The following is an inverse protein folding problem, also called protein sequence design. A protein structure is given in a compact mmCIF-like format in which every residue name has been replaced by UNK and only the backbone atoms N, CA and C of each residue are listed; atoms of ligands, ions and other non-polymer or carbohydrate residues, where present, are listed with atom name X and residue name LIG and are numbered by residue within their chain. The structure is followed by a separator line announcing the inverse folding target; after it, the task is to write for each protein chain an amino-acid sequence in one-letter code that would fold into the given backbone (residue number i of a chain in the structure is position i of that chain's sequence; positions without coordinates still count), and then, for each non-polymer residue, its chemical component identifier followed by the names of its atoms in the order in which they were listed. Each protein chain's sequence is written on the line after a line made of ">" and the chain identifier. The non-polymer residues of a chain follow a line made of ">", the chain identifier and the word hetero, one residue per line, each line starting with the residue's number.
data_IF_199124497823
#
_entry.id   IF_199124497823
#
_cell.length_a   1.000
_cell.length_b   1.000
_cell.length_c   1.000
_cell.angle_alpha   90.00
_cell.angle_beta   90.00
_cell.angle_gamma   90.00
#
_symmetry.space_group_name_H-M   'P 1'
#
loop_
_entity.id
_entity.type
_entity.pdbx_description
1 polymer ?
#
# COMPACT_ATOMS: atom_id res chain seq x y z
N UNK A 1 -19.31 19.19 31.03
CA UNK A 1 -18.26 18.03 30.02
C UNK A 1 -19.15 17.20 29.78
N UNK A 2 -19.12 17.28 28.02
CA UNK A 2 -19.60 16.36 27.19
C UNK A 2 -19.40 14.99 27.48
N UNK A 3 -20.33 14.17 27.93
CA UNK A 3 -20.07 12.46 27.69
C UNK A 3 -19.07 11.92 26.71
N UNK A 4 -18.04 10.89 27.46
CA UNK A 4 -17.37 10.61 26.12
C UNK A 4 -17.62 10.35 24.90
N UNK A 5 -17.36 10.67 23.74
CA UNK A 5 -18.49 9.54 22.30
C UNK A 5 -17.69 8.07 22.64
N UNK A 6 -18.77 7.29 22.81
CA UNK A 6 -18.68 5.68 23.29
C UNK A 6 -17.90 5.12 22.27
N UNK A 7 -17.68 5.72 21.33
CA UNK A 7 -17.45 4.87 19.93
C UNK A 7 -16.32 6.38 19.43
N UNK A 8 -15.02 6.18 19.75
CA UNK A 8 -14.01 7.14 18.99
C UNK A 8 -13.27 6.61 18.16
N UNK A 9 -12.60 7.77 17.79
CA UNK A 9 -11.90 7.19 16.45
C UNK A 9 -10.48 6.02 16.86
N UNK A 10 -10.23 6.34 18.05
CA UNK A 10 -8.97 5.36 18.38
C UNK A 10 -9.40 4.01 19.03
N UNK A 11 -11.14 3.62 19.41
CA UNK A 11 -11.56 2.99 18.81
C UNK A 11 -11.76 2.16 17.73
N UNK A 12 -11.66 2.64 17.16
CA UNK A 12 -12.03 2.41 15.39
C UNK A 12 -10.71 1.96 14.91
N UNK A 13 -9.74 2.75 15.21
CA UNK A 13 -8.24 2.21 15.05
C UNK A 13 -8.21 1.40 15.23
N UNK A 14 -7.94 0.68 16.40
CA UNK A 14 -7.85 -0.30 17.22
C UNK A 14 -8.26 -2.15 16.72
N UNK A 15 -9.98 -2.19 16.14
CA UNK A 15 -10.68 -2.97 15.97
C UNK A 15 -10.23 -2.84 14.33
N UNK A 16 -9.54 -2.35 13.63
CA UNK A 16 -9.06 -2.45 12.06
C UNK A 16 -7.54 -2.89 12.37
N UNK A 17 -6.60 -2.85 13.33
CA UNK A 17 -5.41 -2.92 13.84
C UNK A 17 -5.84 -4.42 13.68
N UNK A 18 -6.55 -4.89 14.43
CA UNK A 18 -6.62 -6.05 15.42
C UNK A 18 -7.11 -6.92 13.85
N UNK A 19 -8.62 -6.32 13.12
CA UNK A 19 -8.81 -6.98 11.85
C UNK A 19 -8.03 -7.61 10.69
N UNK A 20 -6.88 -6.21 10.61
CA UNK A 20 -6.05 -6.04 9.69
C UNK A 20 -4.59 -7.23 9.97
N UNK A 21 -4.67 -7.96 11.02
CA UNK A 21 -3.37 -9.06 11.60
C UNK A 21 -4.34 -10.11 11.56
N UNK A 22 -5.50 -10.38 11.73
CA UNK A 22 -6.64 -11.63 11.76
C UNK A 22 -6.84 -11.92 9.97
N UNK A 23 -6.90 -10.89 9.04
CA UNK A 23 -7.32 -10.91 7.66
C UNK A 23 -5.89 -11.54 6.96
N UNK A 24 -4.83 -10.63 7.87
CA UNK A 24 -3.72 -11.30 6.80
C UNK A 24 -2.78 -12.64 6.91
N UNK A 25 -3.67 -13.06 8.27
CA UNK A 25 -2.44 -14.23 8.53
C UNK A 25 -3.64 -15.39 8.60
N UNK A 26 -4.95 -15.40 8.48
CA UNK A 26 -5.86 -16.55 8.30
C UNK A 26 -7.07 -16.59 7.89
N UNK A 27 -7.08 -15.05 6.78
CA UNK A 27 -7.91 -14.72 6.03
C UNK A 27 -9.42 -14.25 6.69
N UNK A 28 -9.95 -13.48 5.41
CA UNK A 28 -11.63 -12.89 6.24
C UNK A 28 -12.00 -13.97 6.58
N UNK A 29 -12.30 -15.16 6.38
CA UNK A 29 -13.31 -16.53 6.88
C UNK A 29 -13.27 -16.15 8.52
N UNK A 30 -11.95 -15.65 8.98
CA UNK A 30 -11.60 -15.92 10.01
C UNK A 30 -12.11 -14.75 11.05
N UNK A 31 -12.10 -13.97 10.36
CA UNK A 31 -12.83 -12.52 11.95
C UNK A 31 -14.31 -13.15 11.77
N UNK A 32 -14.09 -12.64 12.73
CA UNK A 32 -14.92 -12.90 14.17
C UNK A 32 -15.03 -11.56 15.05
N UNK A 33 -16.42 -11.19 14.64
CA UNK A 33 -16.67 -9.47 15.38
C UNK A 33 -16.81 -9.61 17.23
N UNK A 34 -17.27 -11.15 17.85
CA UNK A 34 -17.64 -11.01 18.95
C UNK A 34 -15.48 -11.22 19.23
N UNK A 35 -14.96 -12.08 19.10
CA UNK A 35 -14.02 -12.06 19.16
C UNK A 35 -12.99 -10.95 19.01
N UNK A 36 -13.16 -10.35 17.92
CA UNK A 36 -12.55 -9.05 17.76
C UNK A 36 -13.05 -7.79 19.02
N UNK A 37 -13.94 -7.70 19.09
CA UNK A 37 -14.73 -7.08 20.09
C UNK A 37 -14.33 -6.89 21.25
N UNK A 38 -13.99 -8.33 22.35
CA UNK A 38 -13.00 -8.85 23.38
C UNK A 38 -12.01 -8.60 23.43
N UNK A 39 -11.17 -8.64 22.27
CA UNK A 39 -9.64 -8.31 21.87
C UNK A 39 -9.64 -7.19 22.20
N UNK A 40 -10.65 -6.07 21.49
CA UNK A 40 -9.88 -4.53 21.42
C UNK A 40 -10.63 -4.00 23.01
N UNK A 41 -11.34 -4.63 23.61
CA UNK A 41 -11.92 -4.06 25.12
C UNK A 41 -13.12 -3.61 24.77
N UNK A 42 -13.94 -4.14 23.82
CA UNK A 42 -15.54 -3.25 23.31
C UNK A 42 -16.48 -4.20 23.50
N UNK A 43 -17.43 -3.69 23.27
CA UNK A 43 -19.07 -4.65 22.95
C UNK A 43 -18.74 -5.06 21.64
N UNK A 44 -19.60 -5.71 21.34
CA UNK A 44 -20.05 -6.54 19.91
C UNK A 44 -20.98 -5.25 19.10
N UNK A 45 -21.75 -4.70 20.10
CA UNK A 45 -22.57 -3.74 19.48
C UNK A 45 -21.78 -2.26 19.40
N UNK A 46 -20.80 -2.31 19.86
CA UNK A 46 -19.81 -1.02 19.34
C UNK A 46 -19.36 -1.50 17.95
N UNK A 47 -18.87 -2.50 17.44
CA UNK A 47 -18.62 -2.93 16.32
C UNK A 47 -19.97 -3.02 15.15
N UNK A 48 -20.47 -3.36 15.82
CA UNK A 48 -22.14 -2.84 14.60
C UNK A 48 -22.71 -1.69 14.53
N UNK A 49 -22.21 -0.63 15.29
CA UNK A 49 -22.06 0.81 15.58
C UNK A 49 -21.20 1.65 14.75
N UNK A 50 -19.90 0.89 14.70
CA UNK A 50 -19.32 1.34 13.89
C UNK A 50 -19.14 1.10 12.56
N UNK A 51 -19.02 -0.12 11.92
CA UNK A 51 -18.72 -0.37 10.85
C UNK A 51 -20.54 -1.27 10.22
N UNK A 52 -21.36 -1.26 10.81
CA UNK A 52 -22.33 -1.75 10.33
C UNK A 52 -21.93 -3.58 10.14
N UNK A 53 -21.23 -4.06 10.72
CA UNK A 53 -21.07 -5.61 10.51
C UNK A 53 -19.73 -6.18 9.95
N UNK A 54 -19.65 -7.03 9.59
CA UNK A 54 -18.35 -7.67 8.94
C UNK A 54 -18.09 -7.08 7.95
N UNK A 55 -18.79 -6.83 6.89
CA UNK A 55 -18.88 -6.66 5.85
C UNK A 55 -18.52 -4.90 5.28
N UNK A 56 -19.02 -4.16 6.21
CA UNK A 56 -18.71 -2.75 6.35
C UNK A 56 -16.80 -2.84 6.96
N UNK A 57 -16.98 -3.77 8.15
CA UNK A 57 -15.79 -3.77 8.68
C UNK A 57 -14.18 -3.83 7.82
N UNK A 58 -15.02 -5.42 7.11
CA UNK A 58 -13.84 -5.40 5.76
C UNK A 58 -13.81 -4.16 4.78
N UNK A 59 -14.67 -3.10 4.89
CA UNK A 59 -14.56 -2.61 3.40
C UNK A 59 -13.90 -0.77 4.55
N UNK A 60 -13.76 -0.70 5.90
CA UNK A 60 -13.29 0.06 6.41
C UNK A 60 -11.52 -0.21 6.53
N UNK A 61 -11.22 -1.41 6.63
CA UNK A 61 -10.09 -2.14 6.55
C UNK A 61 -9.73 -1.85 5.34
N UNK A 62 -10.27 -2.14 4.46
CA UNK A 62 -9.21 -1.69 3.02
C UNK A 62 -9.05 -0.31 2.39
N UNK A 63 -10.48 0.55 3.08
CA UNK A 63 -10.04 1.98 3.17
C UNK A 63 -9.22 2.38 3.57
N UNK A 64 -8.73 1.62 4.89
CA UNK A 64 -7.65 2.53 5.93
C UNK A 64 -5.90 1.52 5.19
N UNK A 65 -6.02 0.63 5.26
CA UNK A 65 -4.74 0.37 4.45
C UNK A 65 -4.52 1.40 3.01
N UNK A 66 -4.94 1.58 2.31
CA UNK A 66 -5.25 2.02 1.22
C UNK A 66 -5.07 3.68 0.89
N UNK A 67 -5.62 4.30 2.29
CA UNK A 67 -5.37 5.79 2.83
C UNK A 67 -4.27 5.72 3.14
N UNK A 68 -3.65 5.39 4.04
CA UNK A 68 -2.51 5.31 4.59
C UNK A 68 -1.49 5.25 3.81
N UNK A 69 -1.47 4.04 3.01
CA UNK A 69 -0.72 4.37 1.74
C UNK A 69 -0.34 4.92 0.63
N UNK A 70 -1.76 5.75 0.48
CA UNK A 70 -1.59 6.64 -0.68
C UNK A 70 -1.06 7.84 0.53
N UNK A 71 -1.19 8.67 1.49
CA UNK A 71 -0.57 9.12 2.06
C UNK A 71 0.96 9.16 2.17
N UNK A 72 1.30 8.20 2.51
CA UNK A 72 2.72 8.19 2.12
C UNK A 72 3.60 8.34 0.56
N UNK A 73 3.03 7.79 -0.51
CA UNK A 73 3.07 8.31 -1.56
C UNK A 73 2.68 9.72 -1.67
N UNK A 74 1.48 9.72 -1.74
CA UNK A 74 1.67 12.05 -1.49
C UNK A 74 2.85 12.01 -0.56
N UNK A 75 3.18 11.91 0.38
CA UNK A 75 4.75 12.61 1.00
C UNK A 75 5.28 12.95 0.46
N UNK A 76 6.02 11.89 -0.43
CA UNK A 76 7.26 12.07 -1.22
C UNK A 76 7.33 13.24 -1.80
N UNK A 77 6.31 14.52 -2.53
CA UNK A 77 5.70 15.27 -3.02
C UNK A 77 6.47 15.52 -4.30
N UNK A 78 6.36 16.05 -4.84
CA UNK A 78 7.00 16.89 -6.15
C UNK A 78 7.94 17.68 -6.29
N UNK A 79 8.89 17.03 -7.66
CA UNK A 79 10.42 17.83 -7.83
C UNK A 79 10.44 18.01 -8.71
N UNK A 80 11.51 19.29 -9.09
CA UNK A 80 12.20 19.16 -10.60
C UNK A 80 12.63 18.49 -11.15
N UNK A 81 13.03 17.25 -10.75
CA UNK A 81 13.70 15.66 -11.17
C UNK A 81 12.77 14.95 -10.90
N UNK A 82 11.85 14.39 -12.06
CA UNK A 82 11.17 13.47 -11.97
C UNK A 82 11.17 11.85 -11.80
N UNK A 83 12.59 11.77 -12.38
CA UNK A 83 13.51 10.65 -12.37
C UNK A 83 13.82 10.06 -11.18
N UNK A 84 14.39 11.34 -10.42
CA UNK A 84 14.05 10.89 -8.95
C UNK A 84 13.17 11.06 -8.21
N UNK A 85 12.23 11.45 -8.12
CA UNK A 85 10.78 11.18 -7.56
C UNK A 85 10.32 9.82 -8.05
N UNK A 86 10.50 8.90 -9.07
CA UNK A 86 10.03 7.69 -9.29
C UNK A 86 10.89 6.97 -8.05
N UNK A 87 12.18 7.14 -7.78
CA UNK A 87 13.34 6.23 -7.11
C UNK A 87 12.58 6.16 -5.48
N UNK A 88 12.07 7.95 -5.29
CA UNK A 88 11.44 8.25 -3.98
C UNK A 88 10.12 7.43 -3.47
N UNK A 89 9.31 7.33 -4.29
CA UNK A 89 8.15 6.85 -4.58
C UNK A 89 8.38 5.34 -4.39
N UNK A 90 9.62 4.58 -4.80
CA UNK A 90 9.56 3.03 -4.85
C UNK A 90 10.54 2.63 -3.23
N UNK A 91 10.93 4.10 -2.85
CA UNK A 91 11.14 3.78 -0.98
C UNK A 91 10.22 3.52 -0.39
N UNK A 92 9.37 4.96 -0.40
CA UNK A 92 8.13 5.07 0.13
C UNK A 92 6.59 3.87 0.60
N UNK A 93 7.02 3.46 -0.72
CA UNK A 93 6.70 1.60 -1.18
C UNK A 93 7.27 0.59 -0.09
N UNK A 94 8.28 0.58 0.04
CA UNK A 94 8.85 -0.45 0.76
C UNK A 94 8.85 0.31 2.07
N UNK A 95 8.65 1.17 2.03
CA UNK A 95 9.00 1.62 3.90
C UNK A 95 7.38 1.46 4.61
N UNK A 96 6.18 2.20 3.75
CA UNK A 96 4.76 1.75 4.34
C UNK A 96 4.96 -0.08 4.22
N UNK A 97 5.46 -0.89 3.02
CA UNK A 97 5.17 -2.11 3.55
C UNK A 97 5.74 -3.01 4.53
N UNK A 98 6.88 -2.52 4.99
CA UNK A 98 7.71 -2.74 6.34
C UNK A 98 7.19 -2.51 7.71
N UNK A 99 6.80 -0.80 7.42
CA UNK A 99 6.00 -0.35 8.53
C UNK A 99 4.46 -0.93 9.04
N UNK A 100 4.18 -1.81 8.22
CA UNK A 100 2.98 -2.55 8.19
C UNK A 100 2.56 -3.56 7.46
N UNK A 101 3.25 -4.63 8.06
CA UNK A 101 3.35 -6.18 6.91
C UNK A 101 1.62 -6.52 6.87
N UNK A 102 1.03 -6.30 7.66
CA UNK A 102 -0.32 -7.08 8.23
C UNK A 102 -1.53 -6.15 6.91
N UNK A 103 -0.72 -5.35 6.95
CA UNK A 103 -1.68 -4.31 5.66
C UNK A 103 -1.23 -4.47 4.31
N UNK A 104 0.29 -4.29 4.56
CA UNK A 104 0.69 -4.73 2.90
C UNK A 104 -0.27 -6.38 2.53
N UNK A 105 -0.56 -7.22 3.03
CA UNK A 105 -1.44 -8.71 2.77
C UNK A 105 -2.24 -8.36 2.70
N UNK A 106 -2.67 -7.75 3.52
CA UNK A 106 -4.72 -7.35 3.31
C UNK A 106 -4.32 -5.93 2.12
N UNK A 107 -3.79 -5.72 1.12
CA UNK A 107 -3.96 -4.96 0.42
C UNK A 107 -3.69 -5.86 -1.12
N UNK A 108 -2.60 -6.87 -0.93
CA UNK A 108 -1.77 -7.37 -2.37
C UNK A 108 -1.91 -8.80 -1.85
N UNK A 109 -2.26 -9.68 -0.68
CA UNK A 109 -1.97 -10.76 -0.18
C UNK A 109 -3.21 -12.04 -0.97
N UNK A 110 -4.16 -11.47 -1.39
CA UNK A 110 -4.99 -12.06 -2.61
C UNK A 110 -6.63 -12.35 -1.26
N UNK A 111 -6.51 -12.19 -0.45
CA UNK A 111 -7.12 -12.45 0.37
C UNK A 111 -8.49 -11.46 0.55
N UNK A 112 -8.18 -9.88 0.18
CA UNK A 112 -9.18 -9.01 -0.12
C UNK A 112 -9.00 -8.51 -1.90
N UNK A 113 -10.02 -8.73 -2.74
CA UNK A 113 -10.36 -8.23 -3.57
C UNK A 113 -11.10 -6.94 -3.75
N UNK A 114 -11.07 -5.97 -4.99
CA UNK A 114 -11.92 -4.94 -5.09
C UNK A 114 -13.32 -4.86 -5.18
N UNK A 115 -13.69 -6.24 -5.62
CA UNK A 115 -14.79 -6.79 -6.07
C UNK A 115 -15.50 -7.22 -4.45
N UNK A 116 -14.59 -7.23 -3.50
CA UNK A 116 -15.80 -7.47 -2.21
C UNK A 116 -15.58 -6.56 -1.13
N UNK A 117 -15.39 -5.41 -1.74
CA UNK A 117 -15.74 -4.19 -1.19
C UNK A 117 -16.75 -3.38 -1.83
N UNK A 118 -17.02 -1.97 -1.08
CA UNK A 118 -17.67 -1.22 -2.11
C UNK A 118 -17.07 -0.09 -2.91
N UNK A 119 -18.28 0.51 -3.81
CA UNK A 119 -17.19 0.82 -5.24
C UNK A 119 -16.37 2.08 -4.40
N UNK A 120 -16.92 2.96 -3.49
CA UNK A 120 -15.53 3.47 -2.64
C UNK A 120 -14.62 3.48 -2.56
N UNK A 121 -14.10 1.93 -1.84
CA UNK A 121 -13.26 1.81 -1.44
C UNK A 121 -12.33 0.78 -2.31
N UNK A 122 -12.82 0.45 -3.02
CA UNK A 122 -12.27 0.15 -4.22
C UNK A 122 -11.76 1.58 -5.06
N UNK A 123 -12.00 2.39 -5.42
CA UNK A 123 -11.69 3.60 -6.41
C UNK A 123 -10.72 4.20 -4.75
N UNK A 124 -10.27 3.91 -3.89
CA UNK A 124 -9.01 4.30 -2.89
C UNK A 124 -8.11 3.64 -3.03
N UNK A 125 -8.22 2.12 -2.96
CA UNK A 125 -7.13 1.61 -3.68
C UNK A 125 -6.92 1.85 -5.20
N UNK A 126 -7.39 2.06 -6.12
CA UNK A 126 -6.87 2.10 -7.96
C UNK A 126 -6.06 3.89 -7.51
N UNK A 127 -6.52 4.57 -6.53
CA UNK A 127 -5.74 5.58 -6.36
C UNK A 127 -3.90 5.79 -6.10
N UNK A 128 -3.88 4.76 -5.56
CA UNK A 128 -2.15 4.55 -4.79
C UNK A 128 -1.44 4.41 -6.46
N UNK A 129 -1.79 4.04 -7.39
CA UNK A 129 -0.60 4.06 -8.44
C UNK A 129 -0.72 5.58 -9.32
N UNK A 130 -1.77 6.47 -9.32
CA UNK A 130 -1.59 7.95 -9.74
C UNK A 130 -0.07 8.36 -9.36
N UNK A 131 0.32 8.66 -8.11
CA UNK A 131 1.82 9.05 -8.11
C UNK A 131 2.71 9.01 -8.11
N UNK A 132 2.96 7.56 -8.93
CA UNK A 132 4.06 6.93 -10.07
C UNK A 132 3.65 7.30 -11.35
N UNK A 133 2.83 7.14 -11.61
CA UNK A 133 1.99 7.23 -13.21
C UNK A 133 2.44 8.49 -13.72
N UNK A 134 1.97 9.63 -13.00
CA UNK A 134 2.33 11.09 -13.22
C UNK A 134 3.83 11.27 -12.88
N UNK A 135 4.20 10.89 -11.77
CA UNK A 135 6.23 11.05 -12.23
C UNK A 135 6.57 10.60 -13.83
N UNK A 136 6.19 9.32 -14.29
CA UNK A 136 6.49 8.95 -15.38
C UNK A 136 6.30 9.51 -16.77
N UNK A 137 4.72 9.90 -16.32
CA UNK A 137 4.29 11.04 -17.10
C UNK A 137 5.24 12.64 -17.62
N UNK A 138 5.77 13.18 -16.41
CA UNK A 138 6.40 14.24 -16.54
C UNK A 138 7.73 13.82 -16.86
N UNK A 139 8.87 12.56 -16.66
CA UNK A 139 9.78 12.23 -16.56
C UNK A 139 10.09 12.30 -18.77
N UNK A 140 8.41 11.46 -19.19
CA UNK A 140 8.21 11.63 -20.58
C UNK A 140 8.11 12.70 -21.13
N UNK A 141 7.48 13.73 -20.58
CA UNK A 141 7.72 15.36 -20.85
C UNK A 141 8.70 15.57 -20.99
N UNK A 142 9.45 15.51 -19.88
CA UNK A 142 10.73 16.03 -20.14
C UNK A 142 12.02 15.23 -20.53
N UNK A 143 11.57 14.41 -21.74
CA UNK A 143 12.95 13.69 -22.30
C UNK A 143 13.47 12.74 -21.58
N UNK A 144 13.00 12.67 -20.02
CA UNK A 144 13.90 11.82 -19.92
C UNK A 144 13.70 9.99 -19.75
N UNK A 145 12.55 9.89 -20.29
CA UNK A 145 11.79 8.27 -20.59
C UNK A 145 11.50 8.55 -21.46
N UNK A 146 11.90 7.47 -22.74
CA UNK A 146 11.06 7.06 -23.88
C UNK A 146 9.58 7.39 -23.92
N UNK A 147 9.29 7.76 -25.00
CA UNK A 147 7.80 8.12 -25.20
C UNK A 147 7.15 6.68 -25.90
N UNK A 148 7.76 5.37 -25.70
CA UNK A 148 7.28 4.51 -26.47
C UNK A 148 8.19 3.15 -25.22
N UNK A 149 7.25 2.57 -24.76
CA UNK A 149 6.22 1.96 -24.37
C UNK A 149 5.14 3.38 -24.06
N UNK A 150 3.78 2.82 -23.90
CA UNK A 150 3.22 4.29 -23.18
C UNK A 150 3.45 4.24 -21.63
N UNK A 151 3.44 5.82 -21.36
CA UNK A 151 3.95 5.79 -19.73
C UNK A 151 3.36 5.16 -18.79
N UNK A 152 1.86 4.38 -18.70
CA UNK A 152 1.32 3.18 -17.57
C UNK A 152 1.69 2.32 -18.30
N UNK A 153 2.75 1.53 -18.92
CA UNK A 153 3.11 0.42 -19.27
C UNK A 153 4.41 0.35 -18.13
N UNK A 154 5.43 1.53 -18.55
CA UNK A 154 6.73 2.11 -17.98
C UNK A 154 6.29 1.95 -16.65
N UNK A 155 4.98 2.77 -15.49
CA UNK A 155 4.72 3.08 -14.95
C UNK A 155 4.31 1.21 -14.31
N UNK A 156 3.68 0.51 -14.71
CA UNK A 156 3.31 -1.05 -14.08
C UNK A 156 4.46 -1.69 -14.37
N UNK A 157 5.35 -1.72 -15.33
CA UNK A 157 6.80 -2.38 -15.03
C UNK A 157 7.62 -2.06 -13.75
N UNK A 158 7.84 -0.44 -13.24
CA UNK A 158 8.69 0.07 -12.52
C UNK A 158 7.45 -0.53 -10.81
N UNK A 159 6.15 -0.54 -10.98
CA UNK A 159 5.52 -0.86 -10.07
C UNK A 159 5.86 -2.12 -9.47
N UNK A 160 5.63 -3.24 -10.69
CA UNK A 160 5.72 -4.56 -10.74
C UNK A 160 7.34 -5.08 -10.07
N UNK A 161 8.27 -4.54 -10.43
CA UNK A 161 9.43 -4.63 -9.95
C UNK A 161 9.71 -4.72 -8.33
N UNK A 162 8.84 -3.26 -7.78
CA UNK A 162 8.89 -2.54 -6.45
C UNK A 162 7.96 -3.57 -5.54
N UNK A 163 7.45 -4.29 -6.09
CA UNK A 163 5.75 -4.70 -5.61
C UNK A 163 6.91 -6.27 -5.28
N UNK A 164 7.07 -7.13 -6.50
CA UNK A 164 8.16 -8.36 -6.10
C UNK A 164 9.00 -7.97 -5.29
N UNK A 165 9.66 -6.92 -5.12
CA UNK A 165 11.24 -7.09 -4.21
C UNK A 165 10.85 -6.91 -2.81
N UNK A 166 9.66 -6.32 -2.26
CA UNK A 166 8.82 -5.59 -1.05
C UNK A 166 8.01 -7.52 -0.65
N UNK A 167 7.49 -8.29 -1.63
CA UNK A 167 6.89 -9.07 -1.40
C UNK A 167 8.18 -10.52 -1.64
N UNK A 168 8.94 -10.45 -1.79
CA UNK A 168 10.29 -11.38 -1.48
C UNK A 168 10.74 -11.08 -0.49
N UNK A 169 10.84 -10.06 0.08
CA UNK A 169 11.85 -9.26 1.50
C UNK A 169 10.73 -9.51 2.48
N UNK A 170 9.50 -9.42 2.80
CA UNK A 170 8.26 -9.68 3.56
C UNK A 170 7.99 -11.03 3.69
N UNK A 171 8.30 -12.15 2.34
CA UNK A 171 8.38 -13.18 2.67
C UNK A 171 9.72 -14.00 3.18
N UNK A 172 10.14 -13.40 3.27
CA UNK A 172 11.91 -14.15 3.78
C UNK A 172 12.50 -14.93 2.59
N UNK A 173 11.90 -14.89 1.18
CA UNK A 173 12.73 -15.49 0.12
C UNK A 173 13.71 -15.20 -0.57
N UNK A 174 14.79 -13.94 0.45
CA UNK A 174 16.29 -13.67 -0.38
C UNK A 174 16.79 -14.55 0.13
N UNK A 175 18.09 -15.10 -0.60
CA UNK A 175 18.87 -16.16 -1.03
C UNK A 175 19.96 -15.25 0.65
N UNK A 176 20.63 -15.82 1.64
CA UNK A 176 21.23 -15.37 2.66
C UNK A 176 22.42 -14.08 1.91
N UNK A 177 23.21 -15.16 0.77
CA UNK A 177 24.07 -13.99 -0.15
C UNK A 177 23.53 -13.20 -0.52
N UNK A 178 22.72 -12.62 -1.13
CA UNK A 178 22.27 -11.84 -1.52
C UNK A 178 22.60 -10.70 -0.98
N UNK A 179 22.94 -10.04 0.50
CA UNK A 179 23.18 -9.23 1.11
C UNK A 179 22.14 -8.71 1.79
N UNK A 180 22.25 -7.43 2.21
CA UNK A 180 21.29 -6.65 2.99
C UNK A 180 19.97 -6.14 2.31
N UNK A 181 18.87 -6.59 2.28
CA UNK A 181 17.63 -5.90 1.61
C UNK A 181 17.31 -4.64 1.17
N UNK A 182 17.95 -4.23 2.23
CA UNK A 182 17.73 -2.69 1.97
C UNK A 182 18.65 -2.12 0.56
N UNK A 183 19.63 -2.25 0.66
CA UNK A 183 21.24 -2.44 0.02
C UNK A 183 20.74 -2.77 -1.83
N UNK A 184 19.72 -3.67 -1.73
CA UNK A 184 19.36 -4.88 -3.34
C UNK A 184 18.26 -4.18 -3.47
N UNK A 185 17.25 -3.64 -2.82
CA UNK A 185 16.48 -2.73 -3.25
C UNK A 185 16.71 -1.49 -3.89
N UNK A 186 17.40 -0.86 -3.20
CA UNK A 186 18.16 0.47 -3.60
C UNK A 186 18.36 0.65 -5.12
N UNK A 187 19.18 -0.67 -5.08
CA UNK A 187 20.14 -0.84 -5.67
C UNK A 187 19.32 -1.60 -7.60
N UNK A 188 17.89 -2.55 -7.17
CA UNK A 188 17.75 -2.69 -7.97
C UNK A 188 16.68 -1.58 -8.70
N UNK A 189 16.20 -0.49 -7.69
CA UNK A 189 15.01 0.75 -8.52
C UNK A 189 15.76 1.53 -8.74
N UNK A 190 17.21 1.88 -8.52
CA UNK A 190 17.58 2.22 -9.55
C UNK A 190 18.29 1.90 -10.91
N UNK A 191 18.65 0.76 -10.76
CA UNK A 191 18.96 0.02 -11.99
C UNK A 191 17.52 0.21 -12.77
N UNK A 192 16.70 -0.39 -12.44
CA UNK A 192 15.32 -0.39 -13.43
C UNK A 192 14.88 1.35 -13.93
N UNK A 193 14.61 1.79 -12.95
CA UNK A 193 14.59 3.45 -13.12
C UNK A 193 15.84 3.73 -14.75
N UNK A 194 17.07 3.70 -14.46
CA UNK A 194 17.80 3.95 -14.99
C UNK A 194 17.75 3.26 -16.58
N UNK A 195 17.38 2.28 -17.14
CA UNK A 195 16.49 1.20 -17.96
C UNK A 195 15.92 1.75 -18.82
N UNK A 196 15.32 2.56 -18.21
CA UNK A 196 14.33 3.61 -18.84
C UNK A 196 14.71 5.15 -19.25
N UNK A 197 15.94 5.09 -18.38
CA UNK A 197 16.40 6.87 -19.11
C UNK A 197 17.05 6.73 -20.16
N UNK A 198 16.38 7.43 -21.12
CA UNK A 198 17.49 7.98 -21.87
C UNK A 198 18.69 8.82 -22.31
N UNK A 199 20.05 7.99 -22.20
CA UNK A 199 21.16 8.70 -22.24
C UNK A 199 20.89 9.66 -23.55
N UNK A 200 21.46 11.33 -23.42
CA UNK A 200 21.56 12.15 -24.02
C UNK A 200 22.73 11.19 -25.35
N UNK A 201 22.03 11.25 -26.13
CA UNK A 201 22.82 10.73 -27.60
C UNK A 201 23.60 11.88 -27.82
N UNK A 202 24.81 11.90 -27.44
CA UNK A 202 25.88 12.51 -28.04
C UNK A 202 26.12 12.57 -30.03
#
# INVERSE_FOLDING_TARGET
>A
MGRPRLHDDALRDRLLERAAATVSSEGVAALNLRALAAEAGTSTAAVYSLFGGKSGLVSALYERVFARFAERLAAVGVSDDPVADIVRLGHAYRENALADPHGYRVMFGGELRPSDVGRRAARSGARTFDPLLDAVRRAVRAGAFPKRPPAESIATALWANVHGLVSIELGEFMPPRAGDPAAVFAAAVRANVAGWTLTEAG
#
